data_IF_769748877785
#
_entry.id   IF_769748877785
#
_cell.length_a   1.000
_cell.length_b   1.000
_cell.length_c   1.000
_cell.angle_alpha   90.00
_cell.angle_beta   90.00
_cell.angle_gamma   90.00
#
_symmetry.space_group_name_H-M   'P 1'
#
loop_
_entity.id
_entity.type
_entity.pdbx_description
1 polymer ?
#
# COMPACT_ATOMS: atom_id res chain seq x y z
N UNK A 1 8.32 13.72 22.73
CA UNK A 1 7.31 12.42 21.58
C UNK A 1 8.79 12.04 20.82
N UNK A 2 8.44 11.17 20.23
CA UNK A 2 9.81 10.22 19.55
C UNK A 2 9.84 11.18 18.08
N UNK A 3 11.01 11.22 17.46
CA UNK A 3 11.01 11.35 16.10
C UNK A 3 11.27 10.38 15.51
N UNK A 4 10.78 11.08 14.59
CA UNK A 4 9.91 10.42 13.10
C UNK A 4 11.83 8.83 12.89
N UNK A 5 12.84 9.19 12.88
CA UNK A 5 14.02 8.61 13.10
C UNK A 5 13.78 7.15 14.53
N UNK A 6 13.19 7.83 15.12
CA UNK A 6 13.19 7.08 16.26
C UNK A 6 12.29 6.02 16.13
N UNK A 7 11.00 6.50 15.78
CA UNK A 7 10.13 5.60 15.21
C UNK A 7 10.10 4.73 14.37
N UNK A 8 10.86 5.10 13.63
CA UNK A 8 11.08 3.82 12.23
C UNK A 8 11.64 2.95 12.87
N UNK A 9 12.90 2.84 13.39
CA UNK A 9 13.68 2.30 14.30
C UNK A 9 13.46 1.80 15.34
N UNK A 10 11.84 1.77 15.84
CA UNK A 10 11.13 0.93 16.52
C UNK A 10 10.71 -0.10 15.69
N UNK A 11 9.87 0.43 14.99
CA UNK A 11 9.28 -0.18 13.93
C UNK A 11 9.74 -1.35 13.66
N UNK A 12 11.05 -0.97 12.75
CA UNK A 12 12.17 -1.72 12.31
C UNK A 12 12.67 -3.51 13.10
N UNK A 13 12.92 -2.78 14.87
CA UNK A 13 12.96 -3.92 15.74
C UNK A 13 11.91 -4.50 16.38
N UNK A 14 10.73 -4.56 15.81
CA UNK A 14 9.53 -4.83 16.41
C UNK A 14 9.50 -6.42 16.25
N UNK A 15 8.88 -7.05 17.65
CA UNK A 15 9.15 -8.97 17.70
C UNK A 15 7.39 -9.17 17.98
N UNK A 16 6.79 -8.12 18.13
CA UNK A 16 5.51 -8.31 18.68
C UNK A 16 4.88 -9.88 18.53
N UNK A 17 4.75 -9.88 16.42
CA UNK A 17 4.42 -10.94 16.01
C UNK A 17 5.43 -12.45 15.93
N UNK A 18 6.46 -12.47 16.48
CA UNK A 18 7.40 -13.42 16.73
C UNK A 18 6.62 -14.71 16.62
N UNK A 19 6.24 -15.09 17.41
CA UNK A 19 5.39 -16.17 18.05
C UNK A 19 4.78 -17.00 17.13
N UNK A 20 3.71 -16.23 15.75
CA UNK A 20 3.05 -16.23 14.85
C UNK A 20 3.57 -16.54 13.64
N UNK A 21 4.87 -16.06 13.30
CA UNK A 21 5.60 -15.95 12.18
C UNK A 21 6.71 -17.20 11.88
N UNK A 22 6.30 -17.53 10.61
CA UNK A 22 7.08 -19.16 10.91
C UNK A 22 8.73 -18.70 10.32
N UNK A 23 8.95 -17.89 9.60
CA UNK A 23 9.66 -17.17 8.84
C UNK A 23 10.61 -16.44 10.02
N UNK A 24 9.91 -15.88 11.29
CA UNK A 24 10.13 -15.08 11.87
C UNK A 24 10.34 -13.50 11.56
N UNK A 25 10.50 -12.40 12.49
CA UNK A 25 10.49 -11.50 11.74
C UNK A 25 11.34 -10.16 11.06
N UNK A 26 10.50 -9.83 10.14
CA UNK A 26 11.29 -8.72 9.39
C UNK A 26 10.71 -7.73 8.72
N UNK A 27 10.16 -6.28 9.81
CA UNK A 27 9.61 -5.42 9.51
C UNK A 27 9.84 -4.63 8.16
N UNK A 28 9.18 -4.74 7.26
CA UNK A 28 9.62 -4.02 5.60
C UNK A 28 8.08 -2.89 5.43
N UNK A 29 9.26 -1.96 5.56
CA UNK A 29 7.98 -0.44 4.86
C UNK A 29 9.06 0.62 4.36
N UNK A 30 8.27 1.16 3.65
CA UNK A 30 8.62 2.37 3.10
C UNK A 30 8.42 3.86 3.46
N UNK A 31 9.15 4.89 4.07
CA UNK A 31 8.49 5.85 4.99
C UNK A 31 9.66 7.24 4.65
N UNK A 32 8.92 8.12 4.51
CA UNK A 32 9.39 9.34 4.48
C UNK A 32 8.32 10.51 5.26
N UNK A 33 8.20 11.67 5.55
CA UNK A 33 7.01 12.54 6.29
C UNK A 33 6.90 13.57 4.99
N UNK A 34 7.76 13.70 4.06
CA UNK A 34 7.62 13.79 2.84
C UNK A 34 6.47 13.48 1.68
N UNK A 35 6.38 11.59 2.27
CA UNK A 35 5.46 11.08 1.06
C UNK A 35 4.45 11.38 0.72
N UNK A 36 4.12 11.88 -0.78
CA UNK A 36 2.74 12.37 -1.07
C UNK A 36 1.84 11.29 -1.51
N UNK A 37 2.18 10.29 -1.71
CA UNK A 37 1.45 8.88 -2.18
C UNK A 37 2.11 7.78 -1.08
N UNK A 38 0.39 7.13 -0.43
CA UNK A 38 0.77 5.53 0.25
C UNK A 38 0.20 5.02 -0.50
N UNK A 39 0.70 3.58 -0.41
CA UNK A 39 0.33 2.22 -1.09
C UNK A 39 0.25 1.74 0.67
N UNK A 40 -0.80 1.14 0.99
CA UNK A 40 -1.50 0.27 1.92
C UNK A 40 -1.83 -0.46 1.32
N UNK A 41 -1.35 -1.87 1.51
CA UNK A 41 -1.21 -3.20 0.86
C UNK A 41 -1.54 -4.12 1.73
N UNK A 42 -1.80 -5.62 1.66
CA UNK A 42 -1.82 -6.90 2.79
C UNK A 42 -0.55 -7.01 3.42
N UNK A 43 0.05 -7.55 3.42
CA UNK A 43 1.73 -7.76 3.78
C UNK A 43 2.61 -8.03 3.13
N UNK A 44 3.81 -8.08 3.30
CA UNK A 44 5.06 -8.91 2.26
C UNK A 44 4.70 -10.05 1.89
N UNK A 45 5.36 -10.74 0.83
CA UNK A 45 5.18 -11.80 0.65
C UNK A 45 6.65 -12.01 0.72
N UNK A 46 6.75 -13.59 0.42
CA UNK A 46 8.26 -14.41 0.91
C UNK A 46 9.49 -13.85 0.22
N UNK A 47 9.70 -13.35 -1.30
CA UNK A 47 10.66 -12.65 -1.74
C UNK A 47 10.72 -11.42 -1.14
N UNK A 48 10.01 -10.45 -0.60
CA UNK A 48 9.82 -9.24 0.20
C UNK A 48 10.93 -9.79 1.46
N UNK A 49 10.08 -10.62 2.32
CA UNK A 49 10.94 -11.13 3.34
C UNK A 49 12.63 -11.28 3.23
N UNK A 50 12.98 -12.09 2.12
CA UNK A 50 13.89 -12.25 1.98
C UNK A 50 14.92 -11.44 1.50
N UNK A 51 14.63 -9.90 0.60
CA UNK A 51 15.18 -9.40 0.08
C UNK A 51 15.15 -7.58 1.10
N UNK A 52 14.18 -7.68 1.85
CA UNK A 52 13.89 -6.61 2.52
C UNK A 52 13.20 -5.11 2.23
N UNK A 53 12.88 -5.44 0.41
CA UNK A 53 12.77 -4.85 -0.44
C UNK A 53 11.41 -4.44 -0.73
N UNK A 54 10.37 -3.59 -0.34
CA UNK A 54 9.10 -3.71 -0.80
C UNK A 54 8.78 -3.82 -2.22
N UNK A 55 7.64 -4.67 -2.00
CA UNK A 55 7.28 -4.97 -3.60
C UNK A 55 8.32 -5.35 -4.66
N UNK A 56 9.40 -5.82 -4.71
CA UNK A 56 10.46 -6.55 -5.37
C UNK A 56 10.23 -8.07 -5.72
N UNK A 57 8.75 -7.77 -6.20
CA UNK A 57 8.46 -9.37 -7.19
C UNK A 57 7.11 -8.86 -7.85
N UNK A 58 6.77 -9.75 -9.27
CA UNK A 58 6.17 -9.46 -9.84
C UNK A 58 5.14 -8.75 -9.97
N UNK A 59 4.35 -8.66 -8.51
CA UNK A 59 3.24 -7.70 -8.04
C UNK A 59 3.66 -6.42 -7.97
N UNK A 60 4.81 -6.31 -7.53
CA UNK A 60 5.60 -4.75 -7.55
C UNK A 60 5.59 -4.61 -9.17
N UNK A 61 6.25 -5.05 -9.97
CA UNK A 61 6.66 -4.28 -11.92
C UNK A 61 5.10 -4.27 -12.57
N UNK A 62 4.16 -5.32 -12.08
CA UNK A 62 2.59 -4.76 -12.45
C UNK A 62 2.36 -3.54 -11.43
N UNK A 63 2.34 -3.30 -10.27
CA UNK A 63 1.92 -2.25 -9.53
C UNK A 63 2.61 -0.77 -9.90
N UNK A 64 3.78 -0.60 -10.18
CA UNK A 64 4.38 -0.23 -11.19
C UNK A 64 3.97 0.83 -12.40
N UNK A 65 3.89 -0.76 -13.15
CA UNK A 65 2.50 0.10 -14.32
C UNK A 65 1.59 0.69 -14.35
N UNK A 66 0.65 0.00 -13.10
CA UNK A 66 -0.48 0.68 -13.24
C UNK A 66 -0.55 2.25 -12.30
N UNK A 67 0.24 2.59 -11.91
CA UNK A 67 0.72 3.53 -11.13
C UNK A 67 1.36 4.62 -12.59
N UNK A 68 2.19 4.17 -13.42
CA UNK A 68 2.07 4.61 -14.39
C UNK A 68 3.90 5.65 -14.20
N UNK A 69 4.59 4.93 -13.25
CA UNK A 69 5.82 5.49 -12.60
C UNK A 69 7.08 4.91 -12.70
N UNK A 70 8.51 5.32 -13.01
CA UNK A 70 9.32 4.57 -12.90
C UNK A 70 9.91 4.33 -11.67
N UNK A 71 10.78 2.89 -11.45
CA UNK A 71 11.34 2.35 -10.10
C UNK A 71 12.20 3.17 -9.47
N UNK A 72 12.89 4.32 -10.22
CA UNK A 72 13.35 5.70 -9.07
C UNK A 72 12.19 5.87 -8.69
N UNK A 73 11.15 6.37 -8.98
CA UNK A 73 10.21 7.20 -7.89
C UNK A 73 9.52 6.49 -7.47
N UNK A 74 9.17 5.43 -7.26
CA UNK A 74 8.59 3.54 -6.72
C UNK A 74 9.24 3.89 -5.09
N UNK A 75 10.63 3.37 -5.30
CA UNK A 75 11.49 3.72 -4.48
C UNK A 75 11.99 4.74 -3.63
N UNK A 76 11.63 6.00 -4.13
CA UNK A 76 11.75 7.11 -3.44
C UNK A 76 10.70 7.82 -2.52
N UNK A 77 11.59 7.13 -1.09
CA UNK A 77 10.16 7.38 0.19
C UNK A 77 9.83 8.54 0.48
N UNK A 78 10.83 9.55 -0.32
CA UNK A 78 9.47 11.58 -0.16
C UNK A 78 8.55 11.67 -0.94
N UNK A 79 8.63 10.64 -2.06
CA UNK A 79 7.83 10.47 -2.91
C UNK A 79 6.23 9.65 -3.16
N UNK A 80 6.62 8.19 -2.41
CA UNK A 80 5.92 7.02 -1.87
C UNK A 80 6.23 6.52 -0.91
N UNK A 81 5.15 6.69 0.04
CA UNK A 81 5.09 5.57 1.19
C UNK A 81 4.44 4.28 1.16
N UNK A 82 5.18 3.27 1.39
CA UNK A 82 5.02 1.91 1.61
C UNK A 82 4.55 1.20 3.05
N UNK A 83 3.46 1.20 3.39
CA UNK A 83 2.99 0.86 4.55
C UNK A 83 2.13 -0.35 4.53
N UNK A 84 2.28 -1.68 4.43
CA UNK A 84 1.39 -2.91 4.71
C UNK A 84 0.29 -3.01 5.83
N UNK A 85 -0.17 -3.67 6.00
CA UNK A 85 -1.53 -3.95 6.92
C UNK A 85 -0.69 -4.73 8.18
N UNK A 86 0.15 -5.59 7.68
CA UNK A 86 0.85 -6.71 8.28
C UNK A 86 2.52 -6.53 7.80
N UNK A 87 3.78 -5.76 8.49
CA UNK A 87 4.98 -5.46 8.24
C UNK A 87 5.80 -6.59 7.88
N UNK A 88 5.58 -7.88 8.20
CA UNK A 88 6.33 -9.05 8.29
C UNK A 88 5.64 -9.81 6.90
N UNK A 89 5.75 -10.98 7.04
CA UNK A 89 5.84 -11.96 5.72
C UNK A 89 5.20 -13.13 7.21
N UNK A 90 3.49 -13.21 6.56
CA UNK A 90 2.86 -14.02 7.28
C UNK A 90 3.05 -15.49 7.25
N UNK A 91 3.74 -15.86 6.30
CA UNK A 91 3.90 -17.48 5.83
C UNK A 91 3.11 -17.78 4.70
N UNK A 92 2.96 -19.02 4.12
CA UNK A 92 2.25 -19.52 3.19
C UNK A 92 1.30 -19.91 3.28
N UNK A 93 0.08 -19.96 2.95
CA UNK A 93 -1.14 -21.04 3.23
C UNK A 93 -1.52 -21.54 1.88
N UNK A 94 -2.34 -22.22 1.76
CA UNK A 94 -3.24 -23.18 0.76
C UNK A 94 -3.25 -22.27 -0.25
N UNK A 95 -3.98 -21.08 -0.27
CA UNK A 95 -4.03 -19.83 -1.58
C UNK A 95 -3.13 -19.07 -1.35
N UNK A 96 -1.96 -19.12 -1.09
CA UNK A 96 -1.12 -17.71 -1.31
C UNK A 96 -0.76 -17.30 0.60
N UNK A 97 -0.15 -16.25 0.18
CA UNK A 97 0.22 -15.77 1.68
C UNK A 97 -0.51 -15.69 2.61
N UNK A 98 -0.64 -16.28 3.74
CA UNK A 98 -1.63 -16.08 4.97
C UNK A 98 -1.91 -14.52 5.28
N UNK A 99 -3.41 -13.98 6.31
CA UNK A 99 -3.15 -12.71 5.94
C UNK A 99 -2.54 -12.10 7.27
N UNK A 100 -2.47 -10.49 7.30
CA UNK A 100 -1.55 -9.85 7.71
C UNK A 100 -2.21 -10.51 9.45
N UNK A 101 -1.37 -10.15 10.41
CA UNK A 101 -1.20 -10.31 12.18
C UNK A 101 -2.18 -8.97 12.28
N UNK A 102 -3.04 -9.08 12.72
CA UNK A 102 -3.90 -8.24 13.75
C UNK A 102 -3.91 -7.14 14.24
N UNK A 103 -2.47 -7.97 15.20
CA UNK A 103 -1.52 -7.23 16.15
C UNK A 103 -0.88 -6.34 15.86
N UNK A 104 -0.46 -5.91 14.30
CA UNK A 104 0.67 -5.23 13.79
C UNK A 104 -0.37 -3.76 13.21
N UNK A 105 -1.22 -3.63 13.33
CA UNK A 105 -1.75 -3.04 12.05
C UNK A 105 -2.22 -1.51 14.09
N UNK A 106 -2.57 -2.32 14.58
CA UNK A 106 -3.20 -1.61 15.91
C UNK A 106 -1.79 -0.66 16.56
N UNK A 107 -0.63 -1.89 16.89
CA UNK A 107 0.86 -1.02 16.61
C UNK A 107 1.33 0.04 16.13
N UNK A 108 1.16 -0.08 15.12
CA UNK A 108 1.83 1.03 14.49
C UNK A 108 1.61 1.69 13.28
N UNK A 109 0.35 1.39 12.62
CA UNK A 109 -0.31 2.42 11.26
C UNK A 109 -0.69 3.97 11.77
N UNK A 110 -1.16 3.74 12.89
CA UNK A 110 -1.81 5.15 13.36
C UNK A 110 -0.61 6.04 13.27
N UNK A 111 0.30 5.50 14.38
CA UNK A 111 1.64 6.62 14.78
C UNK A 111 2.49 6.51 13.50
N UNK A 112 2.76 6.08 12.58
CA UNK A 112 3.39 6.12 10.88
C UNK A 112 2.25 6.76 10.18
N UNK A 113 0.97 7.27 10.41
CA UNK A 113 0.00 7.66 9.24
C UNK A 113 -0.22 9.47 9.90
N UNK A 114 0.10 9.28 11.17
CA UNK A 114 0.22 10.76 11.85
C UNK A 114 1.06 11.46 11.34
N UNK A 115 2.65 11.12 10.91
CA UNK A 115 3.39 11.30 10.33
C UNK A 115 3.53 11.39 8.91
N UNK A 116 2.42 11.27 7.84
CA UNK A 116 2.79 11.66 6.82
C UNK A 116 1.53 12.72 6.47
N UNK A 117 1.83 13.56 7.00
CA UNK A 117 0.83 15.19 6.85
C UNK A 117 0.44 15.56 5.06
N UNK A 118 1.71 15.22 4.28
CA UNK A 118 1.37 15.47 2.70
C UNK A 118 0.86 14.56 1.94
N UNK A 119 0.33 13.72 2.50
CA UNK A 119 -0.28 12.53 1.33
C UNK A 119 -1.65 12.91 0.60
N UNK A 120 -1.73 12.89 -0.01
CA UNK A 120 -2.66 13.54 -1.23
C UNK A 120 -3.36 12.26 -1.77
N UNK A 121 -2.47 11.19 -1.88
CA UNK A 121 -3.04 9.85 -2.24
C UNK A 121 -2.83 9.03 -2.37
N UNK A 122 -3.78 7.84 -1.75
CA UNK A 122 -3.56 6.61 -0.85
C UNK A 122 -4.18 5.42 -1.97
N UNK A 123 -3.53 4.47 -2.24
CA UNK A 123 -3.87 3.28 -3.22
C UNK A 123 -4.17 2.25 -1.83
N UNK A 124 -5.58 1.88 -1.54
CA UNK A 124 -5.92 1.17 -0.62
C UNK A 124 -5.88 -0.39 -1.66
N UNK A 125 -5.06 -1.13 -1.46
CA UNK A 125 -4.59 -2.62 -2.42
C UNK A 125 -5.42 -4.15 -1.71
N UNK A 126 -6.54 -4.44 -1.82
CA UNK A 126 -7.07 -5.47 -1.39
C UNK A 126 -7.57 -5.34 -0.07
N UNK A 127 -8.51 -6.25 0.48
CA UNK A 127 -9.67 -5.99 1.26
C UNK A 127 -9.20 -5.70 2.89
N UNK A 128 -7.63 -6.14 3.34
CA UNK A 128 -7.73 -5.69 4.21
C UNK A 128 -7.18 -4.44 4.58
N UNK A 129 -6.58 -3.25 3.56
CA UNK A 129 -6.02 -2.04 3.37
C UNK A 129 -7.79 -1.48 3.30
N UNK A 130 -8.24 -1.97 2.45
CA UNK A 130 -9.93 -1.35 2.02
C UNK A 130 -10.83 -1.65 3.64
N UNK A 131 -10.61 -2.35 4.70
CA UNK A 131 -11.70 -2.71 5.23
C UNK A 131 -10.87 -1.26 6.57
N UNK A 132 -9.77 -0.89 6.25
CA UNK A 132 -9.03 -0.09 7.48
C UNK A 132 -9.26 1.23 7.06
N UNK A 133 -9.13 1.43 5.75
CA UNK A 133 -9.11 3.31 5.09
C UNK A 133 -10.47 3.57 4.71
N UNK A 134 -11.86 2.30 4.82
CA UNK A 134 -12.82 2.89 3.90
C UNK A 134 -14.38 2.19 5.28
N UNK A 135 -14.92 3.14 5.23
CA UNK A 135 -16.19 2.64 6.07
C UNK A 135 -17.23 1.48 5.06
N UNK A 136 -17.16 1.71 4.14
CA UNK A 136 -17.82 1.36 3.36
C UNK A 136 -17.41 -0.67 3.03
N UNK A 137 -18.39 -1.67 3.44
CA UNK A 137 -18.22 -2.91 3.77
C UNK A 137 -18.77 -4.10 1.67
N UNK A 138 -17.46 -4.45 1.73
CA UNK A 138 -17.94 -5.11 0.91
C UNK A 138 -16.74 -6.37 0.44
N UNK A 139 -17.03 -6.85 -1.06
CA UNK A 139 -15.93 -7.42 -1.82
C UNK A 139 -15.28 -6.52 -2.49
N UNK A 140 -13.88 -7.26 -2.45
CA UNK A 140 -12.65 -6.28 -3.08
C UNK A 140 -13.45 -5.74 -4.42
N UNK A 141 -14.54 -6.33 -5.35
CA UNK A 141 -14.47 -6.45 -6.39
C UNK A 141 -15.82 -5.09 -6.40
N UNK A 142 -16.43 -5.31 -5.68
CA UNK A 142 -17.53 -4.10 -5.10
C UNK A 142 -17.31 -2.93 -4.74
N UNK A 143 -16.43 -3.14 -3.29
CA UNK A 143 -15.41 -1.58 -3.50
C UNK A 143 -14.57 -0.77 -4.72
N UNK A 144 -13.80 -1.87 -5.15
CA UNK A 144 -13.39 -1.42 -6.82
C UNK A 144 -14.13 -0.69 -7.45
N UNK A 145 -15.24 -1.23 -8.17
CA UNK A 145 -16.48 -1.07 -9.11
C UNK A 145 -17.06 0.35 -8.67
N UNK A 146 -16.91 0.75 -7.28
CA UNK A 146 -17.13 1.70 -7.24
C UNK A 146 -16.13 3.27 -6.85
N UNK A 147 -15.06 3.18 -7.39
CA UNK A 147 -14.42 3.52 -7.32
C UNK A 147 -13.94 5.35 -7.40
N UNK A 148 -15.07 5.36 -8.47
CA UNK A 148 -15.65 7.10 -9.11
C UNK A 148 -16.01 7.74 -7.16
N UNK A 149 -17.15 6.88 -6.39
CA UNK A 149 -17.25 7.40 -5.63
C UNK A 149 -15.64 8.07 -4.53
N UNK A 150 -14.82 7.20 -4.39
CA UNK A 150 -13.58 7.66 -3.51
C UNK A 150 -12.57 8.01 -4.10
N UNK A 151 -12.95 8.40 -5.68
CA UNK A 151 -11.78 9.55 -6.19
C UNK A 151 -12.19 10.93 -6.36
N UNK A 152 -13.13 11.25 -5.71
CA UNK A 152 -13.87 12.70 -5.85
C UNK A 152 -12.78 13.92 -5.93
N UNK A 153 -13.12 14.84 -6.87
CA UNK A 153 -11.54 15.57 -6.85
C UNK A 153 -11.27 16.98 -5.90
N UNK A 154 -12.56 16.96 -5.03
CA UNK A 154 -12.12 17.93 -3.79
C UNK A 154 -11.87 17.28 -2.29
N UNK A 155 -11.39 15.80 -2.41
CA UNK A 155 -11.12 14.97 -1.02
C UNK A 155 -10.11 14.80 -1.16
N UNK A 156 -8.92 15.27 -0.03
CA UNK A 156 -7.37 15.15 0.19
C UNK A 156 -7.45 14.32 1.20
N UNK A 157 -6.59 13.12 1.28
CA UNK A 157 -5.87 12.43 0.15
C UNK A 157 -7.29 11.80 -0.57
N UNK A 158 -7.23 12.04 -2.08
CA UNK A 158 -7.90 11.02 -2.88
C UNK A 158 -7.54 9.61 -2.64
N UNK A 159 -8.72 8.77 -2.46
CA UNK A 159 -8.55 7.04 -2.06
C UNK A 159 -9.05 6.06 -3.35
N UNK A 160 -7.76 5.45 -3.47
CA UNK A 160 -8.38 4.36 -4.83
C UNK A 160 -8.55 3.44 -4.59
N UNK A 161 -9.56 2.85 -4.71
CA UNK A 161 -9.39 0.99 -4.00
C UNK A 161 -8.84 0.63 -5.61
N UNK A 162 -8.22 -0.74 -5.28
CA UNK A 162 -7.60 -1.53 -6.05
C UNK A 162 -7.39 -2.92 -5.69
N UNK A 163 -7.05 -3.43 -6.84
CA UNK A 163 -7.69 -5.22 -6.21
C UNK A 163 -5.97 -5.56 -6.11
N UNK A 164 -5.13 -6.75 -5.46
CA UNK A 164 -4.07 -7.32 -5.58
C UNK A 164 -3.62 -7.34 -7.03
N UNK A 165 -2.45 -6.54 -7.06
CA UNK A 165 -1.65 -7.13 -8.44
C UNK A 165 -0.98 -8.14 -8.99
N UNK A 166 -1.78 -9.41 -8.03
CA UNK A 166 -0.61 -10.96 -8.22
C UNK A 166 -1.32 -11.37 -9.41
N UNK A 167 -0.25 -12.37 -10.13
CA UNK A 167 -0.78 -12.83 -11.52
C UNK A 167 -2.17 -13.80 -11.53
N UNK A 168 -2.38 -14.03 -9.88
CA UNK A 168 -3.39 -15.01 -9.72
C UNK A 168 -4.66 -14.08 -9.73
N UNK A 169 -5.14 -12.99 -9.93
CA UNK A 169 -5.77 -11.93 -10.51
C UNK A 169 -6.02 -12.00 -11.69
N UNK A 170 -5.54 -12.48 -12.43
CA UNK A 170 -5.19 -12.16 -14.03
C UNK A 170 -6.96 -12.61 -14.29
N UNK A 171 -7.60 -13.74 -14.06
CA UNK A 171 -8.87 -13.83 -14.42
C UNK A 171 -9.55 -12.86 -13.95
N UNK A 172 -9.62 -12.24 -12.75
CA UNK A 172 -10.57 -11.12 -12.33
C UNK A 172 -9.89 -9.77 -13.48
N UNK A 173 -8.52 -9.63 -13.63
CA UNK A 173 -8.30 -8.48 -14.77
C UNK A 173 -9.19 -8.72 -16.00
N UNK A 174 -9.32 -9.67 -16.81
CA UNK A 174 -10.02 -10.27 -17.76
C UNK A 174 -11.04 -10.43 -17.73
N UNK A 175 -11.92 -10.80 -16.50
CA UNK A 175 -13.53 -10.29 -16.50
C UNK A 175 -13.86 -9.03 -15.69
N UNK A 176 -13.25 -8.50 -15.55
CA UNK A 176 -13.43 -6.21 -15.18
C UNK A 176 -12.29 -5.61 -15.57
N UNK A 177 -12.70 -5.69 -17.28
CA UNK A 177 -11.30 -5.11 -18.03
C UNK A 177 -11.77 -3.55 -17.66
N UNK A 178 -12.89 -2.88 -17.50
CA UNK A 178 -12.56 -1.48 -16.91
C UNK A 178 -12.21 -0.94 -15.76
N UNK A 179 -11.46 -2.45 -15.36
CA UNK A 179 -10.04 -1.75 -14.52
C UNK A 179 -8.72 -0.96 -14.68
N UNK A 180 -8.35 -1.77 -15.78
CA UNK A 180 -7.41 -1.56 -16.59
C UNK A 180 -7.49 -0.20 -18.01
N UNK A 181 -9.26 -0.07 -17.85
CA UNK A 181 -9.52 0.60 -19.25
C UNK A 181 -9.83 2.26 -19.18
N UNK A 182 -10.43 2.06 -17.33
CA UNK A 182 -10.87 3.11 -16.72
C UNK A 182 -10.33 3.92 -15.73
N UNK A 183 -9.88 2.69 -14.46
CA UNK A 183 -9.43 2.86 -13.42
C UNK A 183 -7.85 3.44 -13.39
N UNK A 184 -7.28 2.60 -13.91
CA UNK A 184 -5.94 2.61 -14.20
C UNK A 184 -5.31 3.97 -15.29
N UNK A 185 -6.05 4.41 -15.94
CA UNK A 185 -5.70 5.96 -16.77
C UNK A 185 -5.93 7.44 -15.75
N UNK A 186 -7.43 6.66 -14.96
CA UNK A 186 -7.78 8.25 -14.40
C UNK A 186 -6.53 8.20 -12.67
N UNK A 187 -6.21 7.11 -12.23
CA UNK A 187 -5.08 6.63 -11.58
C UNK A 187 -3.40 7.20 -11.89
N UNK A 188 -3.34 7.10 -13.30
CA UNK A 188 -1.75 7.67 -13.62
C UNK A 188 -1.89 9.13 -13.66
N UNK A 189 -2.98 9.64 -13.92
CA UNK A 189 -3.27 11.70 -14.46
C UNK A 189 -3.26 11.31 -12.83
N UNK A 190 -3.87 11.13 -11.88
CA UNK A 190 -3.53 11.88 -10.70
C UNK A 190 -2.60 11.74 -9.98
N UNK A 191 -1.46 10.39 -9.98
CA UNK A 191 -0.14 10.28 -9.66
C UNK A 191 0.42 11.22 -10.60
N UNK A 192 0.74 11.48 -11.63
CA UNK A 192 1.01 12.68 -12.18
C UNK A 192 0.90 13.95 -11.90
N UNK A 193 -0.14 14.60 -11.56
CA UNK A 193 -0.40 15.97 -10.56
C UNK A 193 0.06 15.79 -9.56
N UNK A 194 -0.33 14.89 -8.88
CA UNK A 194 0.52 14.94 -7.01
C UNK A 194 2.24 14.61 -7.46
N UNK A 195 2.71 14.16 -8.16
CA UNK A 195 3.87 14.44 -8.54
C UNK A 195 4.94 15.74 -9.16
N UNK A 196 3.66 16.40 -9.73
CA UNK A 196 3.99 17.53 -10.38
C UNK A 196 4.17 18.95 -9.62
N UNK A 197 3.09 19.14 -8.35
CA UNK A 197 2.63 19.67 -7.98
C UNK A 197 3.67 20.15 -7.16
N UNK A 198 4.41 21.70 -7.36
CA UNK A 198 5.50 21.98 -6.74
C UNK A 198 5.27 22.12 -5.26
N UNK A 199 6.34 21.48 -4.24
CA UNK A 199 6.06 21.75 -2.88
C UNK A 199 6.66 23.03 -2.12
N UNK A 200 6.64 24.16 -3.08
CA UNK A 200 6.85 25.35 -2.40
C UNK A 200 5.20 26.33 -2.37
N UNK A 201 4.39 25.67 -2.65
CA UNK A 201 2.77 26.31 -2.99
C UNK A 201 1.95 25.60 -1.75
N UNK A 202 2.60 26.03 -0.63
CA UNK A 202 1.72 25.80 0.91
C UNK A 202 2.14 26.37 2.17
#
# INVERSE_FOLDING_TARGET
>A
MLTDQQLIARVKACDLCLPHLPDGVRPVIQFDPQARILIAAQAPGRRVHETGIPFNDPSGDRLRQWMGITPETFYDPRQVAILPMGFCYPGTGKSGDLPPRKECAPQWRQQLMDRLPNLQLILVIGQYAQAWHLSEKGSVTEIVSHWRDYVKQDQAPAVFPMPHPSPRNNIWLKRNPWFEEALVPELQTRIHQVLMADPSRG
#
